data_IF_000740941180
#
_entry.id   IF_000740941180
#
_cell.length_a   1.000
_cell.length_b   1.000
_cell.length_c   1.000
_cell.angle_alpha   90.00
_cell.angle_beta   90.00
_cell.angle_gamma   90.00
#
_symmetry.space_group_name_H-M   'P 1'
#
loop_
_entity.id
_entity.type
_entity.pdbx_description
1 polymer ?
#
# COMPACT_ATOMS: atom_id res chain seq x y z
N UNK A 1 -57.90 11.69 21.17
CA UNK A 1 -58.09 11.06 20.37
C UNK A 1 -59.03 11.25 19.27
N UNK A 2 -58.08 12.12 18.17
CA UNK A 2 -58.96 12.91 16.73
C UNK A 2 -58.09 12.48 15.21
N UNK A 3 -58.57 12.18 14.37
CA UNK A 3 -58.01 11.49 13.40
C UNK A 3 -57.29 12.04 11.95
N UNK A 4 -56.54 10.99 11.99
CA UNK A 4 -55.84 11.59 10.07
C UNK A 4 -56.37 12.02 9.22
N UNK A 5 -56.43 12.78 8.12
CA UNK A 5 -57.04 12.87 6.68
C UNK A 5 -55.48 13.20 5.75
N UNK A 6 -55.42 12.35 4.33
CA UNK A 6 -54.86 12.94 3.56
C UNK A 6 -55.73 13.53 2.72
N UNK A 7 -54.84 14.08 1.59
CA UNK A 7 -55.42 14.35 0.43
C UNK A 7 -54.85 13.43 -0.73
N UNK A 8 -55.79 13.10 -1.36
CA UNK A 8 -55.43 12.25 -2.72
C UNK A 8 -56.63 12.95 -4.03
N UNK A 9 -56.18 13.21 -4.83
CA UNK A 9 -56.83 13.91 -6.20
C UNK A 9 -56.19 12.96 -7.10
N UNK A 10 -57.29 12.90 -8.07
CA UNK A 10 -57.59 12.00 -9.08
C UNK A 10 -57.31 12.45 -10.64
N UNK A 11 -56.98 11.44 -11.49
CA UNK A 11 -57.57 11.92 -13.01
C UNK A 11 -57.47 12.92 -13.92
N UNK A 12 -56.92 12.86 -15.28
CA UNK A 12 -57.35 13.70 -16.57
C UNK A 12 -56.26 12.60 -17.72
N UNK A 13 -57.85 11.64 -17.95
CA UNK A 13 -57.14 10.81 -19.37
C UNK A 13 -57.39 11.88 -20.95
N UNK A 14 -55.96 11.21 -21.55
CA UNK A 14 -56.22 11.77 -22.60
C UNK A 14 -55.72 10.82 -23.69
N UNK A 15 -56.00 9.90 -24.63
CA UNK A 15 -55.83 9.31 -25.43
C UNK A 15 -55.28 9.50 -26.66
N UNK A 16 -53.79 9.56 -27.14
CA UNK A 16 -53.86 9.89 -28.38
C UNK A 16 -52.80 7.94 -28.91
N UNK A 17 -52.79 7.47 -29.78
CA UNK A 17 -51.97 6.17 -30.71
C UNK A 17 -50.81 6.66 -31.34
N UNK A 18 -49.86 5.39 -31.33
CA UNK A 18 -49.36 5.11 -32.71
C UNK A 18 -47.95 4.89 -32.42
N UNK A 19 -47.35 3.51 -31.89
CA UNK A 19 -47.10 2.32 -32.89
C UNK A 19 -45.61 2.70 -33.32
N UNK A 20 -44.90 1.69 -33.71
CA UNK A 20 -43.27 1.38 -33.85
C UNK A 20 -42.07 1.45 -33.23
N UNK A 21 -42.10 0.51 -32.56
CA UNK A 21 -40.82 -0.37 -33.02
C UNK A 21 -40.61 -1.89 -31.82
N UNK A 22 -41.14 -2.86 -32.37
CA UNK A 22 -40.56 -4.24 -31.51
C UNK A 22 -39.99 -4.55 -33.02
N UNK A 23 -38.78 -5.74 -32.59
CA UNK A 23 -37.71 -5.84 -33.54
C UNK A 23 -38.35 -7.13 -33.79
N UNK A 24 -38.73 -8.17 -34.47
CA UNK A 24 -39.44 -9.89 -34.92
C UNK A 24 -37.83 -10.34 -35.06
N UNK A 25 -37.71 -11.36 -34.27
CA UNK A 25 -36.36 -12.81 -34.56
C UNK A 25 -37.13 -13.03 -36.50
N UNK A 26 -36.45 -12.58 -37.52
CA UNK A 26 -37.01 -13.62 -38.67
C UNK A 26 -36.01 -14.88 -38.40
N UNK A 27 -36.50 -15.81 -38.13
CA UNK A 27 -36.49 -17.32 -38.35
C UNK A 27 -36.85 -17.57 -39.98
N UNK A 28 -36.19 -17.21 -41.20
CA UNK A 28 -36.41 -17.51 -42.24
C UNK A 28 -34.70 -17.74 -42.86
N UNK A 29 -34.16 -18.13 -42.78
CA UNK A 29 -32.65 -18.47 -43.30
C UNK A 29 -32.61 -20.03 -44.10
N UNK A 30 -33.76 -19.85 -45.13
CA UNK A 30 -33.86 -20.79 -46.47
C UNK A 30 -32.30 -21.06 -46.94
N UNK A 31 -31.57 -22.09 -46.48
CA UNK A 31 -30.04 -22.47 -47.09
C UNK A 31 -30.88 -22.51 -48.87
N UNK A 32 -29.94 -21.83 -49.52
CA UNK A 32 -30.03 -22.19 -51.22
C UNK A 32 -28.95 -23.08 -51.57
N UNK A 33 -29.25 -24.43 -51.62
CA UNK A 33 -27.93 -25.35 -52.28
C UNK A 33 -27.49 -24.72 -53.71
N UNK A 34 -26.65 -24.76 -53.89
CA UNK A 34 -25.89 -24.90 -55.28
C UNK A 34 -26.06 -26.80 -55.63
N UNK A 35 -27.17 -27.19 -56.67
CA UNK A 35 -26.91 -28.31 -57.10
C UNK A 35 -25.95 -29.06 -57.72
N UNK A 36 -24.84 -28.20 -57.58
CA UNK A 36 -23.65 -29.35 -58.12
C UNK A 36 -22.24 -29.07 -57.27
N UNK A 37 -22.58 -28.66 -56.46
CA UNK A 37 -20.87 -28.85 -55.31
C UNK A 37 -21.19 -30.34 -55.10
N UNK A 38 -19.76 -30.97 -55.97
CA UNK A 38 -19.36 -32.33 -55.32
C UNK A 38 -18.53 -32.22 -54.26
N UNK A 39 -18.29 -31.31 -53.13
CA UNK A 39 -17.57 -31.27 -52.15
C UNK A 39 -18.75 -31.49 -50.72
N UNK A 40 -18.92 -31.96 -49.86
CA UNK A 40 -19.18 -31.75 -48.73
C UNK A 40 -19.05 -30.19 -48.01
N UNK A 41 -20.07 -29.58 -47.39
CA UNK A 41 -19.34 -28.22 -46.70
C UNK A 41 -18.50 -28.74 -45.30
N UNK A 42 -17.64 -27.82 -46.16
CA UNK A 42 -16.68 -27.53 -44.42
C UNK A 42 -17.49 -26.85 -43.72
N UNK A 43 -17.50 -27.09 -42.14
CA UNK A 43 -18.05 -26.88 -41.20
C UNK A 43 -16.94 -25.62 -40.81
N UNK A 44 -17.86 -24.26 -40.59
CA UNK A 44 -17.74 -23.02 -40.24
C UNK A 44 -16.81 -23.24 -38.73
N UNK A 45 -15.04 -22.46 -38.81
CA UNK A 45 -14.72 -22.43 -37.45
C UNK A 45 -15.32 -21.25 -36.74
N UNK A 46 -15.93 -21.55 -35.65
CA UNK A 46 -15.98 -21.11 -34.19
C UNK A 46 -15.24 -19.48 -34.16
N UNK A 47 -14.58 -18.55 -34.64
CA UNK A 47 -14.25 -17.64 -34.01
C UNK A 47 -15.00 -17.25 -32.70
N UNK A 48 -14.52 -17.89 -31.53
CA UNK A 48 -15.62 -16.93 -30.34
C UNK A 48 -14.73 -15.30 -30.32
N UNK A 49 -15.35 -14.36 -30.68
CA UNK A 49 -15.37 -13.05 -30.28
C UNK A 49 -16.15 -12.89 -28.66
N UNK A 50 -15.57 -12.49 -28.11
CA UNK A 50 -16.12 -12.52 -26.52
C UNK A 50 -17.35 -10.96 -26.49
N UNK A 51 -18.16 -10.50 -26.16
CA UNK A 51 -18.92 -9.67 -26.48
C UNK A 51 -18.32 -8.87 -24.42
N UNK A 52 -17.38 -7.92 -24.68
CA UNK A 52 -17.26 -6.81 -23.64
C UNK A 52 -18.64 -5.74 -23.59
N UNK A 53 -19.24 -6.20 -22.96
CA UNK A 53 -19.98 -5.15 -22.98
C UNK A 53 -19.61 -4.15 -21.90
N UNK A 54 -18.99 -2.67 -22.60
CA UNK A 54 -18.80 -1.64 -22.06
C UNK A 54 -19.77 -0.85 -21.31
N UNK A 55 -19.62 -0.58 -20.02
CA UNK A 55 -20.09 0.12 -19.04
C UNK A 55 -19.21 1.77 -19.61
N UNK A 56 -19.67 2.77 -19.92
CA UNK A 56 -19.19 3.79 -20.64
C UNK A 56 -18.51 4.53 -18.85
N UNK A 57 -17.27 4.77 -18.72
CA UNK A 57 -16.90 5.80 -17.88
C UNK A 57 -16.02 6.36 -18.17
N UNK A 58 -16.24 7.85 -18.47
CA UNK A 58 -15.23 8.93 -19.45
C UNK A 58 -13.89 9.08 -18.93
N UNK A 59 -13.07 9.37 -20.26
CA UNK A 59 -11.90 10.25 -20.18
C UNK A 59 -10.71 9.28 -20.30
N UNK A 60 -10.04 9.52 -21.78
CA UNK A 60 -9.07 9.85 -22.70
C UNK A 60 -8.62 8.50 -23.55
N UNK A 61 -8.73 9.16 -24.77
CA UNK A 61 -8.34 8.49 -26.09
C UNK A 61 -6.77 8.58 -26.36
N UNK A 62 -6.21 7.16 -26.39
CA UNK A 62 -5.41 7.05 -26.96
C UNK A 62 -5.27 5.60 -27.87
N UNK A 63 -4.76 5.88 -29.53
CA UNK A 63 -4.35 5.27 -30.31
C UNK A 63 -3.45 3.91 -30.23
N UNK A 64 -4.22 3.09 -30.33
CA UNK A 64 -3.11 1.34 -30.00
C UNK A 64 -2.12 2.07 -31.66
N UNK A 65 -1.02 1.20 -31.22
CA UNK A 65 -0.76 -0.18 -31.98
C UNK A 65 0.29 -1.12 -30.98
N UNK A 66 -0.76 -2.54 -31.37
CA UNK A 66 -0.19 -3.62 -31.02
C UNK A 66 1.06 -3.78 -30.06
N UNK A 67 1.36 -5.01 -29.05
CA UNK A 67 2.08 -6.16 -28.33
C UNK A 67 3.45 -5.26 -27.83
N UNK A 68 3.69 -4.88 -26.52
CA UNK A 68 4.24 -5.18 -25.98
C UNK A 68 4.27 -4.90 -24.25
N UNK A 69 3.54 -5.87 -23.71
CA UNK A 69 3.13 -5.39 -22.14
C UNK A 69 4.07 -5.36 -21.32
N UNK A 70 4.71 -4.83 -21.64
CA UNK A 70 6.10 -4.16 -20.48
C UNK A 70 5.50 -3.74 -19.11
N UNK A 71 5.71 -4.68 -17.94
CA UNK A 71 4.96 -4.48 -16.85
C UNK A 71 5.62 -2.50 -15.98
N UNK A 72 4.70 -1.47 -15.96
CA UNK A 72 4.91 -0.58 -15.09
C UNK A 72 5.63 -0.76 -14.35
N UNK A 73 6.94 -0.07 -14.10
CA UNK A 73 8.08 -0.20 -12.73
C UNK A 73 7.46 1.05 -11.95
N UNK A 74 6.80 0.85 -11.03
CA UNK A 74 6.18 1.04 -10.00
C UNK A 74 7.13 0.93 -8.65
N UNK A 75 7.89 1.97 -8.09
CA UNK A 75 8.92 1.46 -7.40
C UNK A 75 9.13 0.12 -6.84
N UNK A 76 9.82 -0.49 -7.34
CA UNK A 76 9.79 -2.35 -7.44
C UNK A 76 10.62 -2.65 -5.88
N UNK A 77 11.27 -1.97 -5.26
CA UNK A 77 12.31 -2.29 -4.41
C UNK A 77 11.33 -3.16 -2.96
N UNK A 78 10.51 -2.51 -2.51
CA UNK A 78 9.84 -3.15 -2.05
C UNK A 78 8.77 -4.04 -2.10
N UNK A 79 8.81 -4.70 -3.27
CA UNK A 79 7.25 -5.41 -3.72
C UNK A 79 8.64 -7.07 -4.16
N UNK A 80 9.46 -6.13 -5.33
CA UNK A 80 10.38 -7.22 -5.79
C UNK A 80 10.91 -8.07 -5.11
N UNK A 81 11.35 -7.99 -3.41
CA UNK A 81 12.13 -8.50 -3.17
C UNK A 81 10.89 -10.32 -2.36
N UNK A 82 9.87 -10.14 -2.50
CA UNK A 82 8.61 -10.63 -2.32
C UNK A 82 8.26 -11.86 -3.70
N UNK A 83 9.16 -11.65 -4.93
CA UNK A 83 9.08 -12.49 -5.97
C UNK A 83 9.88 -13.44 -6.17
N UNK A 84 11.17 -13.38 -5.34
CA UNK A 84 12.42 -14.07 -5.61
C UNK A 84 12.46 -15.11 -4.09
N UNK A 85 11.79 -14.12 -3.05
CA UNK A 85 12.39 -14.94 -2.37
C UNK A 85 11.11 -16.34 -2.11
N UNK A 86 9.86 -16.91 -2.73
CA UNK A 86 9.54 -18.14 -2.75
C UNK A 86 10.37 -19.51 -3.25
N UNK A 87 10.58 -19.13 -4.48
CA UNK A 87 11.63 -20.83 -5.01
C UNK A 87 12.74 -20.54 -4.47
N UNK A 88 13.38 -19.63 -3.26
CA UNK A 88 14.13 -20.36 -2.35
C UNK A 88 13.61 -20.44 -1.01
N UNK A 89 12.50 -20.08 -0.75
CA UNK A 89 11.91 -19.98 0.33
C UNK A 89 11.83 -22.57 0.46
N UNK A 90 11.03 -22.78 -0.57
CA UNK A 90 11.06 -24.27 -0.96
C UNK A 90 12.25 -24.80 -1.41
N UNK A 91 13.47 -23.94 -1.51
CA UNK A 91 14.58 -24.64 -1.32
C UNK A 91 15.48 -25.17 -0.64
N UNK A 92 15.20 -23.84 0.50
CA UNK A 92 15.99 -23.44 1.73
C UNK A 92 15.25 -24.51 2.54
N UNK A 93 13.93 -24.71 3.07
CA UNK A 93 13.44 -25.56 3.35
C UNK A 93 13.98 -27.01 4.05
N UNK A 94 14.97 -27.26 2.76
CA UNK A 94 15.78 -28.66 2.17
C UNK A 94 17.19 -28.67 2.50
N UNK A 95 17.59 -27.18 3.36
CA UNK A 95 19.03 -26.28 3.50
C UNK A 95 18.78 -25.70 5.16
N UNK A 96 18.49 -26.42 5.74
CA UNK A 96 18.01 -26.14 7.29
C UNK A 96 18.76 -24.85 7.67
N UNK A 97 19.41 -24.05 7.23
CA UNK A 97 19.76 -22.40 8.07
C UNK A 97 18.93 -21.92 8.70
N UNK A 98 18.99 -22.45 10.06
CA UNK A 98 18.62 -21.26 11.05
C UNK A 98 19.29 -20.31 11.32
N UNK A 99 18.43 -19.40 10.82
CA UNK A 99 18.78 -17.81 10.86
C UNK A 99 18.90 -17.40 12.43
N UNK A 100 19.59 -17.39 13.01
CA UNK A 100 19.53 -17.15 14.60
C UNK A 100 18.65 -15.72 14.65
N UNK A 101 17.90 -15.33 15.89
CA UNK A 101 17.29 -13.95 16.41
C UNK A 101 18.19 -12.95 16.64
N UNK A 102 19.10 -13.06 17.11
CA UNK A 102 20.06 -12.04 17.15
C UNK A 102 20.99 -11.73 16.49
N UNK A 103 21.33 -12.65 15.47
CA UNK A 103 21.78 -11.98 13.72
C UNK A 103 20.55 -10.81 13.20
N UNK A 104 19.23 -11.55 13.05
CA UNK A 104 18.09 -10.75 12.59
C UNK A 104 18.56 -9.15 13.22
N UNK A 105 18.25 -9.41 14.64
CA UNK A 105 18.21 -7.93 15.28
C UNK A 105 19.31 -7.28 15.24
N UNK A 106 21.06 -7.67 14.89
CA UNK A 106 22.32 -7.29 14.95
C UNK A 106 22.06 -6.64 13.76
N UNK A 107 21.78 -7.38 12.45
CA UNK A 107 21.69 -6.71 10.92
C UNK A 107 20.91 -5.53 10.73
N UNK A 108 19.34 -5.56 11.45
CA UNK A 108 18.36 -4.42 11.62
C UNK A 108 19.02 -3.62 12.13
N UNK A 109 20.01 -2.93 13.25
CA UNK A 109 20.39 -2.20 14.39
C UNK A 109 21.58 -1.55 13.32
N UNK A 110 22.30 -2.21 12.38
CA UNK A 110 22.73 -1.28 11.16
C UNK A 110 22.30 -0.45 10.47
N UNK A 111 21.33 -1.03 10.11
CA UNK A 111 20.45 -0.11 9.24
C UNK A 111 20.03 1.32 10.15
N UNK A 112 19.75 2.22 9.31
CA UNK A 112 18.92 3.39 9.58
C UNK A 112 17.69 3.20 10.18
N UNK A 113 17.09 2.58 9.27
CA UNK A 113 15.25 2.38 9.44
C UNK A 113 15.21 1.45 10.24
N UNK A 114 16.24 0.18 10.20
CA UNK A 114 16.04 -0.59 11.89
C UNK A 114 16.43 0.24 13.51
N UNK A 115 17.24 0.98 13.26
CA UNK A 115 17.38 1.68 14.51
C UNK A 115 16.12 3.16 14.78
N UNK A 116 15.67 3.44 13.40
CA UNK A 116 14.39 4.43 13.57
C UNK A 116 13.21 3.34 14.20
N UNK A 117 12.63 2.55 13.95
CA UNK A 117 11.93 0.92 14.47
C UNK A 117 11.95 0.95 15.73
N UNK A 118 13.45 0.43 16.18
CA UNK A 118 13.47 0.04 17.23
C UNK A 118 13.49 0.97 18.42
N UNK A 119 14.10 2.16 18.13
CA UNK A 119 13.72 3.21 18.73
C UNK A 119 12.36 3.53 19.36
N UNK A 120 11.36 3.53 17.87
CA UNK A 120 9.66 3.58 18.02
C UNK A 120 9.07 2.66 19.03
N UNK A 121 9.80 1.00 18.92
CA UNK A 121 9.32 0.20 19.74
C UNK A 121 9.59 0.70 21.60
N UNK A 122 11.26 1.06 21.61
CA UNK A 122 11.22 1.05 22.88
C UNK A 122 10.29 2.25 23.51
N UNK A 123 10.60 3.29 22.50
CA UNK A 123 9.88 4.75 22.55
C UNK A 123 8.11 4.59 23.61
N UNK A 124 7.68 3.42 22.40
CA UNK A 124 6.12 3.57 22.75
C UNK A 124 5.60 2.27 23.80
N UNK A 125 6.87 1.56 24.23
CA UNK A 125 6.74 0.85 25.09
C UNK A 125 6.79 1.35 26.85
N UNK A 126 7.60 2.27 26.66
CA UNK A 126 8.01 3.21 27.94
C UNK A 126 6.54 4.27 28.31
N UNK A 127 5.73 4.36 26.98
CA UNK A 127 4.74 5.75 27.23
C UNK A 127 3.63 4.71 27.50
N UNK A 128 3.37 3.38 26.71
CA UNK A 128 2.45 2.31 27.21
C UNK A 128 2.59 1.85 28.72
N UNK A 129 3.94 1.95 29.22
CA UNK A 129 4.02 1.55 30.81
C UNK A 129 3.75 2.69 31.31
N UNK A 130 3.98 3.99 31.44
CA UNK A 130 3.50 4.73 31.93
C UNK A 130 2.15 5.29 32.14
N UNK A 131 1.56 4.93 31.13
CA UNK A 131 -0.39 5.02 30.54
C UNK A 131 -0.82 3.82 31.84
N UNK A 132 -0.60 2.78 31.40
CA UNK A 132 -0.88 2.26 33.12
C UNK A 132 -0.45 2.37 34.12
N UNK A 133 0.57 2.33 34.41
CA UNK A 133 1.24 3.44 36.13
C UNK A 133 0.29 4.27 36.14
N UNK A 134 -0.10 5.08 34.99
CA UNK A 134 -0.77 6.39 35.65
C UNK A 134 -2.73 6.03 35.81
N UNK A 135 -3.03 5.13 34.76
CA UNK A 135 -4.53 4.65 34.86
C UNK A 135 -4.31 3.43 36.40
N UNK A 136 -3.82 2.83 36.23
CA UNK A 136 -3.32 2.43 37.82
C UNK A 136 -3.54 3.28 39.23
N UNK A 137 -2.32 4.32 39.02
CA UNK A 137 -2.17 4.95 39.91
C UNK A 137 -3.54 6.16 40.30
N UNK A 138 -4.48 6.04 39.29
CA UNK A 138 -5.34 6.93 39.00
C UNK A 138 -6.88 6.55 39.69
N UNK A 139 -6.63 5.16 39.58
CA UNK A 139 -8.10 4.66 39.75
C UNK A 139 -8.15 4.45 41.20
N UNK A 140 -9.32 4.77 41.61
CA UNK A 140 -9.52 5.08 43.29
C UNK A 140 -9.60 3.21 43.99
N UNK A 141 -10.03 2.68 43.23
CA UNK A 141 -9.59 1.18 43.80
C UNK A 141 -7.91 0.34 44.50
N UNK A 142 -7.01 1.22 43.35
CA UNK A 142 -5.72 0.59 43.82
C UNK A 142 -5.00 2.14 44.03
N UNK A 143 -5.13 3.25 44.74
CA UNK A 143 -4.70 4.25 44.96
C UNK A 143 -4.03 4.16 46.07
N UNK A 144 -2.61 3.88 46.34
CA UNK A 144 -2.12 3.74 47.73
C UNK A 144 -1.87 5.17 48.25
N UNK A 145 -2.33 5.28 49.47
CA UNK A 145 -1.98 6.61 49.92
C UNK A 145 -1.16 7.10 50.30
N UNK A 146 0.13 6.09 50.34
CA UNK A 146 1.39 6.79 50.47
C UNK A 146 2.17 6.19 48.76
N UNK A 147 2.25 7.63 48.60
CA UNK A 147 3.20 6.79 47.23
C UNK A 147 4.79 6.99 47.38
N UNK A 148 5.74 6.17 47.18
CA UNK A 148 6.93 6.42 47.80
C UNK A 148 7.89 7.41 46.42
N UNK A 149 8.21 8.33 47.23
CA UNK A 149 9.48 9.21 46.77
C UNK A 149 9.99 8.67 45.08
N UNK A 150 10.65 7.50 45.19
CA UNK A 150 11.42 6.95 43.95
C UNK A 150 10.19 6.04 42.84
N UNK A 151 8.83 6.30 43.14
CA UNK A 151 7.93 6.59 42.18
C UNK A 151 8.33 7.27 41.18
N UNK A 152 7.82 8.55 42.00
CA UNK A 152 7.85 9.72 41.39
C UNK A 152 8.69 10.15 40.45
N UNK A 153 10.20 9.55 40.69
CA UNK A 153 11.69 9.95 40.18
C UNK A 153 11.71 8.98 38.93
N UNK A 154 11.26 7.89 38.84
CA UNK A 154 11.55 6.83 38.38
C UNK A 154 10.20 7.49 36.86
N UNK A 155 9.26 7.51 36.93
CA UNK A 155 8.07 8.49 36.41
C UNK A 155 8.81 9.41 35.52
N UNK A 156 9.38 10.15 36.21
CA UNK A 156 9.88 11.41 35.84
C UNK A 156 10.96 11.19 34.70
N UNK A 157 12.17 10.39 35.59
CA UNK A 157 12.72 9.44 34.06
C UNK A 157 12.59 8.98 33.47
N UNK A 158 11.25 8.05 33.12
CA UNK A 158 11.18 7.14 31.54
C UNK A 158 9.91 8.50 31.03
N UNK A 159 9.68 9.53 31.44
CA UNK A 159 9.51 10.62 30.83
C UNK A 159 10.06 11.39 29.86
N UNK A 160 11.45 11.73 30.36
CA UNK A 160 12.23 12.05 30.14
C UNK A 160 13.34 11.55 28.49
N UNK A 161 13.13 10.03 29.32
CA UNK A 161 13.97 8.97 28.38
C UNK A 161 13.22 8.51 27.04
N UNK A 162 11.77 8.85 27.34
CA UNK A 162 10.64 8.97 26.46
C UNK A 162 10.44 9.80 24.92
N UNK A 163 10.82 11.22 25.67
CA UNK A 163 11.11 12.52 24.86
C UNK A 163 12.40 12.42 24.29
N UNK A 164 13.90 12.12 24.85
CA UNK A 164 14.87 11.82 24.29
C UNK A 164 14.96 11.20 23.07
N UNK A 165 14.92 9.82 23.45
CA UNK A 165 14.33 8.57 22.54
C UNK A 165 13.97 9.38 21.73
N UNK A 166 12.32 9.83 21.08
CA UNK A 166 11.75 10.76 20.29
C UNK A 166 12.57 11.85 19.33
N UNK A 167 13.80 12.45 20.34
CA UNK A 167 14.04 13.26 19.92
C UNK A 167 15.51 13.26 19.04
N UNK A 168 16.29 11.68 19.70
CA UNK A 168 17.52 10.88 18.97
C UNK A 168 16.93 10.39 18.22
N UNK A 169 15.82 9.84 17.96
CA UNK A 169 15.45 9.72 16.68
C UNK A 169 15.03 10.18 15.59
N UNK A 170 14.55 11.37 15.65
CA UNK A 170 15.09 12.97 14.64
C UNK A 170 15.67 12.86 14.42
N UNK A 171 16.53 13.52 15.34
CA UNK A 171 18.65 13.36 15.02
C UNK A 171 18.58 12.10 13.74
N UNK A 172 18.69 10.58 13.96
CA UNK A 172 18.95 9.73 13.57
C UNK A 172 18.29 9.98 11.51
N UNK A 173 17.07 10.24 11.41
CA UNK A 173 16.59 10.65 10.43
C UNK A 173 16.90 12.20 10.11
N UNK A 174 17.77 12.81 10.14
CA UNK A 174 18.57 14.53 9.27
C UNK A 174 18.60 14.19 8.55
N UNK A 175 18.31 14.90 7.74
CA UNK A 175 18.76 14.55 5.99
C UNK A 175 18.05 13.64 4.95
N UNK A 176 17.19 13.36 5.40
CA UNK A 176 16.19 11.92 4.98
C UNK A 176 15.60 12.54 3.81
N UNK A 177 15.38 14.35 3.19
CA UNK A 177 15.29 13.93 2.06
C UNK A 177 16.13 13.89 0.94
N UNK A 178 17.61 13.79 0.78
CA UNK A 178 18.08 12.97 0.02
C UNK A 178 17.22 12.08 -0.36
N UNK A 179 16.80 10.96 0.18
CA UNK A 179 16.42 9.78 -0.59
C UNK A 179 15.48 10.76 -1.65
N UNK A 180 13.97 10.89 -1.60
CA UNK A 180 13.26 11.35 -2.66
C UNK A 180 14.50 12.37 -3.29
N UNK A 181 15.37 13.29 -3.04
CA UNK A 181 16.32 14.08 -4.05
C UNK A 181 17.02 13.11 -5.09
N UNK A 182 17.11 12.36 -4.87
CA UNK A 182 18.23 11.13 -5.76
C UNK A 182 17.36 10.50 -6.58
N UNK A 183 16.21 10.31 -6.34
CA UNK A 183 15.12 9.42 -7.13
C UNK A 183 14.23 10.59 -8.29
N UNK A 184 14.17 11.49 -7.98
CA UNK A 184 14.12 12.69 -8.84
C UNK A 184 15.24 13.02 -9.48
N UNK A 185 16.34 13.29 -9.40
CA UNK A 185 17.34 13.38 -9.89
C UNK A 185 18.00 11.76 -10.77
N UNK A 186 17.89 10.48 -10.35
CA UNK A 186 18.27 9.59 -11.02
C UNK A 186 16.73 9.73 -12.41
N UNK A 187 15.52 9.59 -12.17
CA UNK A 187 14.57 9.56 -13.60
C UNK A 187 15.17 10.94 -14.52
N UNK A 188 15.97 11.54 -13.99
CA UNK A 188 16.42 12.70 -15.84
C UNK A 188 17.27 11.73 -16.17
N UNK A 189 18.14 10.70 -15.86
CA UNK A 189 19.14 9.91 -16.82
C UNK A 189 18.47 8.95 -17.63
N UNK A 190 17.38 8.61 -17.44
CA UNK A 190 16.71 7.78 -18.35
C UNK A 190 15.74 8.14 -19.56
N UNK A 191 16.61 8.43 -20.34
CA UNK A 191 15.62 8.74 -21.74
C UNK A 191 14.30 8.09 -22.18
N UNK A 192 13.54 7.95 -21.90
CA UNK A 192 12.02 7.81 -22.39
C UNK A 192 11.87 8.23 -23.73
N UNK A 193 12.98 8.00 -24.48
CA UNK A 193 12.75 8.44 -26.23
C UNK A 193 13.39 7.14 -26.80
N UNK A 194 12.12 6.38 -26.78
CA UNK A 194 12.35 5.04 -28.07
C UNK A 194 11.68 5.64 -29.50
N UNK A 195 12.75 6.51 -29.45
CA UNK A 195 12.53 6.97 -30.89
C UNK A 195 14.06 7.16 -31.39
N UNK A 196 14.10 6.14 -31.83
CA UNK A 196 15.60 6.02 -32.59
C UNK A 196 15.73 7.02 -34.07
N UNK A 197 16.09 8.10 -33.18
CA UNK A 197 17.02 8.91 -34.05
C UNK A 197 18.40 9.13 -33.62
N UNK A 198 19.30 8.46 -34.80
CA UNK A 198 20.91 8.57 -34.60
C UNK A 198 21.06 9.69 -34.85
N UNK A 199 21.08 10.96 -34.32
CA UNK A 199 21.31 12.49 -34.04
C UNK A 199 22.01 12.73 -32.51
N UNK A 200 23.67 12.49 -33.08
CA UNK A 200 24.43 13.70 -31.44
C UNK A 200 23.67 15.01 -31.32
N UNK A 201 22.36 14.94 -30.78
CA UNK A 201 21.73 15.89 -30.06
C UNK A 201 22.23 16.21 -29.05
N UNK A 202 23.19 17.14 -28.72
CA UNK A 202 23.74 17.81 -27.45
C UNK A 202 23.08 17.42 -25.94
N UNK A 203 23.27 16.64 -25.22
CA UNK A 203 22.63 16.83 -23.72
C UNK A 203 21.85 18.00 -23.35
N UNK A 204 20.45 18.39 -23.75
CA UNK A 204 20.10 19.69 -23.63
C UNK A 204 19.96 19.00 -21.59
N UNK A 205 20.51 19.42 -20.44
CA UNK A 205 20.42 19.11 -19.45
C UNK A 205 19.00 20.46 -19.05
N UNK A 206 18.02 19.75 -18.59
CA UNK A 206 16.51 19.93 -18.59
C UNK A 206 17.10 20.83 -16.96
N UNK A 207 16.38 21.77 -16.81
CA UNK A 207 16.60 22.67 -15.70
C UNK A 207 15.85 22.03 -14.60
N UNK A 208 16.98 21.56 -13.31
CA UNK A 208 16.09 21.07 -12.39
C UNK A 208 15.11 21.18 -12.05
N UNK A 209 14.34 22.59 -11.90
CA UNK A 209 12.59 22.84 -11.47
C UNK A 209 11.87 22.03 -12.39
N UNK A 210 12.30 21.99 -13.46
CA UNK A 210 11.19 21.39 -14.73
C UNK A 210 11.29 19.70 -14.02
N UNK A 211 12.36 18.94 -13.98
CA UNK A 211 12.34 17.84 -13.15
C UNK A 211 11.57 17.36 -11.70
N UNK A 212 11.79 18.29 -10.99
CA UNK A 212 11.08 18.65 -9.95
C UNK A 212 9.40 18.55 -10.31
N UNK A 213 8.94 19.71 -11.04
CA UNK A 213 7.15 19.63 -11.12
C UNK A 213 6.66 18.10 -11.70
N UNK A 214 7.99 17.35 -12.83
CA UNK A 214 7.29 16.23 -13.38
C UNK A 214 7.17 15.41 -12.54
N UNK A 215 8.13 15.41 -11.61
CA UNK A 215 8.49 13.98 -10.28
C UNK A 215 6.94 13.42 -9.82
N UNK A 216 6.39 12.26 -9.86
CA UNK A 216 5.39 11.90 -8.96
C UNK A 216 5.36 12.35 -7.69
N UNK A 217 3.55 12.52 -7.55
CA UNK A 217 2.94 13.15 -6.18
C UNK A 217 3.83 12.95 -5.24
N UNK A 218 3.90 11.51 -4.91
CA UNK A 218 4.01 11.16 -3.52
C UNK A 218 5.90 11.72 -2.96
N UNK A 219 6.18 11.32 -3.99
CA UNK A 219 7.77 11.40 -3.93
C UNK A 219 8.23 12.63 -3.45
N UNK A 220 7.49 13.79 -4.45
CA UNK A 220 7.43 15.44 -3.94
C UNK A 220 6.56 15.74 -2.77
N UNK A 221 5.93 14.64 -1.72
CA UNK A 221 5.12 15.19 -0.87
C UNK A 221 6.41 14.44 0.05
N UNK A 222 7.16 13.33 0.41
CA UNK A 222 8.07 12.98 1.27
C UNK A 222 9.39 14.01 0.91
N UNK A 223 9.42 14.45 0.35
CA UNK A 223 10.64 15.42 -0.12
C UNK A 223 10.01 16.69 0.69
N UNK A 224 8.83 16.91 0.44
CA UNK A 224 8.57 18.36 1.45
C UNK A 224 8.32 18.11 2.71
N UNK A 225 7.71 16.71 2.84
CA UNK A 225 7.52 16.26 4.81
C UNK A 225 9.51 16.44 5.04
N UNK A 226 10.17 15.69 4.49
CA UNK A 226 11.46 15.48 4.88
C UNK A 226 12.06 16.55 5.08
N UNK A 227 12.44 17.37 4.35
CA UNK A 227 12.76 18.70 4.46
C UNK A 227 11.80 19.92 5.41
N UNK A 228 10.57 19.47 6.03
CA UNK A 228 10.23 20.04 7.26
C UNK A 228 10.20 19.78 8.32
N UNK A 229 10.29 18.30 8.27
CA UNK A 229 10.64 17.52 9.58
C UNK A 229 12.59 17.84 9.94
N UNK A 230 13.13 18.19 9.03
CA UNK A 230 14.81 18.42 9.35
C UNK A 230 14.94 20.04 9.51
N UNK A 231 13.98 20.85 9.22
CA UNK A 231 13.89 22.52 9.78
C UNK A 231 13.20 21.97 10.87
N UNK A 232 12.22 21.54 11.49
CA UNK A 232 11.84 21.80 12.98
C UNK A 232 13.00 20.49 13.73
N UNK A 233 13.18 19.54 13.33
CA UNK A 233 14.36 18.91 14.05
C UNK A 233 15.29 20.03 14.39
N UNK A 234 16.39 20.77 13.18
CA UNK A 234 17.18 22.48 13.67
C UNK A 234 16.98 23.12 14.82
N UNK A 235 15.70 23.34 14.82
CA UNK A 235 14.61 24.43 15.33
C UNK A 235 15.16 23.74 17.17
N UNK A 236 15.04 22.42 17.59
CA UNK A 236 14.79 22.37 18.67
C UNK A 236 16.52 21.64 18.97
N UNK A 237 17.38 21.33 17.94
CA UNK A 237 18.77 21.56 18.00
C UNK A 237 19.22 23.23 18.56
N UNK A 238 18.35 24.38 18.20
CA UNK A 238 18.58 25.17 18.82
C UNK A 238 19.21 26.32 17.36
N UNK A 239 19.47 25.73 16.24
CA UNK A 239 19.85 26.36 15.18
C UNK A 239 19.30 26.79 14.90
N UNK A 240 18.21 26.86 14.61
CA UNK A 240 16.76 27.62 13.81
C UNK A 240 15.90 28.49 14.87
N UNK A 241 15.41 29.42 14.78
CA UNK A 241 14.23 30.06 15.22
C UNK A 241 13.11 29.56 15.76
N UNK A 242 12.32 29.20 16.94
CA UNK A 242 11.86 28.58 17.58
C UNK A 242 10.62 28.49 17.00
N UNK A 243 9.80 30.18 16.09
CA UNK A 243 8.80 30.42 15.93
C UNK A 243 8.44 29.52 14.05
N UNK A 244 9.74 29.35 13.48
CA UNK A 244 10.04 28.72 12.54
C UNK A 244 10.09 27.40 11.99
N UNK A 245 10.48 26.90 13.74
CA UNK A 245 10.55 25.33 13.90
C UNK A 245 8.73 25.11 14.07
N UNK A 246 7.92 25.67 14.89
CA UNK A 246 7.14 25.03 15.08
C UNK A 246 5.70 25.33 13.51
N UNK A 247 6.56 26.46 12.76
CA UNK A 247 5.48 26.08 11.79
C UNK A 247 6.34 25.31 11.26
N UNK A 248 6.88 24.64 10.92
CA UNK A 248 7.49 23.69 10.09
C UNK A 248 7.00 22.10 10.56
N UNK A 249 6.47 22.33 12.03
CA UNK A 249 6.66 21.14 12.25
C UNK A 249 4.99 20.78 12.76
N UNK A 250 4.18 21.76 12.41
CA UNK A 250 3.14 21.86 11.68
C UNK A 250 2.79 21.70 10.19
N UNK A 251 3.25 21.82 9.77
CA UNK A 251 3.48 21.63 8.37
C UNK A 251 3.87 20.09 7.72
N UNK A 252 5.02 20.03 8.54
CA UNK A 252 5.74 18.97 8.51
C UNK A 252 4.16 17.26 9.05
N UNK A 253 3.59 17.89 10.15
CA UNK A 253 2.66 16.93 10.58
C UNK A 253 1.26 17.16 9.44
N UNK A 254 1.16 18.30 8.68
CA UNK A 254 -0.10 18.11 7.38
C UNK A 254 0.63 17.33 5.85
N UNK A 255 1.96 17.49 6.02
CA UNK A 255 2.02 16.44 4.51
C UNK A 255 2.51 15.30 5.23
N UNK A 256 2.85 14.65 6.62
CA UNK A 256 2.32 13.16 6.66
C UNK A 256 1.02 12.87 6.94
N UNK A 257 0.11 13.79 7.17
CA UNK A 257 -1.15 13.19 7.24
C UNK A 257 -1.35 12.84 5.86
N UNK A 258 -0.98 13.67 5.10
CA UNK A 258 -1.43 13.60 3.58
C UNK A 258 -0.63 12.55 2.97
N UNK A 259 0.23 11.61 3.68
CA UNK A 259 1.30 11.01 3.01
C UNK A 259 0.55 9.58 3.35
N UNK A 260 0.26 9.44 4.46
CA UNK A 260 -0.24 8.33 5.07
C UNK A 260 -2.05 7.89 4.51
N UNK A 261 -2.42 8.88 3.98
CA UNK A 261 -3.80 8.98 3.04
C UNK A 261 -3.52 8.36 1.33
N UNK A 262 -2.33 9.27 1.42
CA UNK A 262 -1.82 8.56 -0.19
C UNK A 262 -1.32 7.12 -0.34
N UNK A 263 -0.46 6.68 1.07
CA UNK A 263 -0.32 5.20 0.99
C UNK A 263 -1.20 4.40 1.57
N UNK A 264 -2.71 4.92 1.99
CA UNK A 264 -3.81 3.86 2.42
C UNK A 264 -4.50 3.85 1.07
N UNK A 265 -4.03 4.60 0.04
CA UNK A 265 -5.43 4.66 -1.31
C UNK A 265 -4.31 3.93 -2.00
N UNK A 266 -3.06 3.98 -2.33
CA UNK A 266 -2.30 3.17 -2.83
C UNK A 266 -2.29 1.41 -2.57
N UNK A 267 -2.20 1.55 -1.15
CA UNK A 267 -2.20 0.14 -0.96
C UNK A 267 -3.55 -0.72 -0.59
N UNK A 268 -4.74 0.01 -0.68
CA UNK A 268 -6.08 0.13 -1.25
C UNK A 268 -6.52 0.03 -2.88
N UNK A 269 -5.62 0.21 -3.43
CA UNK A 269 -5.72 -0.39 -5.19
C UNK A 269 -4.98 -1.08 -5.49
N UNK A 270 -3.81 -1.69 -4.70
CA UNK A 270 -2.91 -3.00 -4.73
C UNK A 270 -4.02 -3.73 -4.39
N UNK A 271 -4.36 -3.96 -3.26
CA UNK A 271 -5.17 -4.50 -2.86
C UNK A 271 -6.27 -5.74 -4.01
N UNK A 272 -6.76 -4.19 -4.50
CA UNK A 272 -8.17 -4.64 -5.31
C UNK A 272 -6.89 -5.40 -6.45
N UNK A 273 -6.22 -4.80 -7.22
CA UNK A 273 -5.34 -5.85 -8.32
C UNK A 273 -5.14 -6.85 -7.49
N UNK A 274 -4.49 -7.11 -6.73
CA UNK A 274 -3.99 -8.91 -6.13
C UNK A 274 -5.49 -9.33 -6.00
N UNK A 275 -6.37 -9.27 -5.25
CA UNK A 275 -8.02 -9.79 -5.26
C UNK A 275 -8.39 -10.19 -6.64
N UNK A 276 -8.31 -9.60 -7.71
CA UNK A 276 -8.69 -9.76 -8.99
C UNK A 276 -8.07 -10.97 -9.72
N UNK A 277 -6.33 -10.85 -9.42
CA UNK A 277 -5.84 -11.90 -9.40
C UNK A 277 -5.73 -13.09 -8.80
N UNK A 278 -6.01 -13.08 -7.66
CA UNK A 278 -6.59 -13.97 -6.96
C UNK A 278 -7.56 -14.86 -7.47
N UNK A 279 -8.80 -14.24 -7.74
CA UNK A 279 -9.84 -15.09 -8.27
C UNK A 279 -9.56 -15.30 -9.56
N UNK A 280 -8.98 -14.87 -10.64
CA UNK A 280 -8.60 -15.79 -11.77
C UNK A 280 -8.04 -16.94 -11.78
N UNK A 281 -6.98 -16.70 -10.86
CA UNK A 281 -6.17 -17.95 -10.92
C UNK A 281 -7.00 -19.31 -10.23
N UNK A 282 -7.80 -18.66 -9.23
CA UNK A 282 -8.81 -19.64 -8.42
C UNK A 282 -9.71 -20.06 -9.52
N UNK A 283 -10.30 -19.25 -10.25
CA UNK A 283 -11.17 -19.92 -11.39
C UNK A 283 -10.58 -20.81 -12.29
N UNK A 284 -9.49 -20.24 -12.86
CA UNK A 284 -8.63 -21.73 -13.35
C UNK A 284 -8.26 -22.75 -12.63
N UNK A 285 -7.81 -22.97 -11.45
CA UNK A 285 -7.66 -23.76 -10.68
C UNK A 285 -9.06 -24.64 -10.52
N UNK A 286 -10.06 -23.98 -10.54
CA UNK A 286 -11.45 -24.57 -9.91
C UNK A 286 -12.25 -25.13 -11.58
N UNK A 287 -12.00 -24.49 -13.09
CA UNK A 287 -12.12 -24.74 -14.03
C UNK A 287 -11.51 -25.99 -14.38
N UNK A 288 -10.36 -26.23 -14.20
CA UNK A 288 -9.32 -27.06 -14.33
C UNK A 288 -9.98 -28.64 -13.49
N UNK A 289 -10.16 -28.23 -11.96
CA UNK A 289 -10.63 -29.29 -11.40
C UNK A 289 -12.55 -29.67 -11.97
N UNK A 290 -13.11 -29.16 -12.44
CA UNK A 290 -14.28 -29.87 -13.20
C UNK A 290 -14.33 -30.08 -14.36
N UNK A 291 -13.16 -29.61 -15.39
CA UNK A 291 -13.06 -30.45 -16.48
C UNK A 291 -12.36 -31.91 -16.22
N UNK A 292 -12.33 -32.63 -15.28
CA UNK A 292 -11.65 -33.95 -14.84
C UNK A 292 -10.87 -34.84 -15.64
N UNK A 293 -9.91 -33.70 -16.34
CA UNK A 293 -8.55 -34.09 -16.41
C UNK A 293 -8.31 -35.09 -15.58
N UNK A 294 -8.43 -36.33 -15.80
CA UNK A 294 -8.17 -37.86 -14.98
C UNK A 294 -6.99 -37.72 -13.73
N UNK A 295 -7.49 -37.93 -12.69
CA UNK A 295 -6.37 -38.31 -11.36
C UNK A 295 -5.37 -39.11 -11.50
N UNK A 296 -4.71 -39.02 -12.88
CA UNK A 296 -3.62 -40.02 -12.83
C UNK A 296 -2.14 -39.09 -12.94
N UNK A 297 -2.51 -37.98 -13.51
CA UNK A 297 -0.87 -36.59 -13.52
C UNK A 297 -1.78 -35.74 -13.36
N UNK A 298 -1.26 -34.98 -12.05
CA UNK A 298 -1.54 -33.70 -12.04
C UNK A 298 -0.82 -32.95 -13.15
N UNK A 299 -1.04 -32.09 -13.78
CA UNK A 299 -0.35 -31.17 -14.63
C UNK A 299 0.85 -30.36 -13.99
N UNK A 300 1.53 -30.16 -14.37
CA UNK A 300 2.80 -29.20 -13.59
C UNK A 300 2.10 -28.10 -13.56
N UNK A 301 1.15 -27.64 -14.47
CA UNK A 301 0.22 -26.27 -14.99
C UNK A 301 -0.45 -25.96 -13.38
N UNK A 302 -1.29 -26.92 -12.42
CA UNK A 302 -1.66 -26.92 -11.43
C UNK A 302 -0.89 -26.61 -10.46
N UNK A 303 0.27 -26.88 -10.16
CA UNK A 303 1.64 -26.86 -9.22
C UNK A 303 1.63 -25.47 -9.15
N UNK A 304 1.83 -24.72 -10.10
CA UNK A 304 2.02 -23.24 -11.11
C UNK A 304 0.74 -22.24 -10.12
N UNK A 305 -0.18 -22.75 -10.69
CA UNK A 305 -1.38 -22.27 -10.18
C UNK A 305 -1.58 -21.97 -8.78
N UNK A 306 -1.29 -23.33 -8.10
CA UNK A 306 -0.98 -23.52 -6.32
C UNK A 306 -0.31 -22.40 -5.55
N UNK A 307 1.10 -22.51 -6.43
CA UNK A 307 2.36 -21.96 -5.66
C UNK A 307 1.77 -20.39 -6.23
N UNK A 308 1.25 -19.50 -6.84
CA UNK A 308 1.54 -18.42 -7.39
C UNK A 308 -0.28 -17.93 -6.68
N UNK A 309 -0.93 -18.64 -6.45
CA UNK A 309 -1.88 -18.54 -5.38
C UNK A 309 -1.54 -18.38 -4.02
N UNK A 310 -0.97 -18.92 -3.36
CA UNK A 310 0.00 -18.65 -2.05
C UNK A 310 1.30 -18.00 -2.25
N UNK A 311 1.33 -17.59 -3.47
CA UNK A 311 2.17 -15.80 -3.75
C UNK A 311 1.20 -14.91 -3.22
N UNK A 312 0.01 -14.78 -3.87
CA UNK A 312 -0.55 -13.37 -3.93
C UNK A 312 -1.40 -13.77 -2.33
N UNK A 313 -1.87 -14.60 -1.81
CA UNK A 313 -2.02 -14.91 -0.23
C UNK A 313 -1.46 -14.04 0.45
N UNK A 314 0.16 -14.47 0.56
CA UNK A 314 1.25 -13.90 1.22
C UNK A 314 1.20 -12.54 0.98
N UNK A 315 1.72 -12.09 -0.22
CA UNK A 315 1.23 -10.45 -1.00
C UNK A 315 0.17 -9.99 -0.01
N UNK A 316 -1.45 -10.39 -0.12
CA UNK A 316 -2.41 -10.02 0.53
C UNK A 316 -2.52 -9.64 1.83
N UNK A 317 -1.75 -10.74 2.70
CA UNK A 317 -1.39 -10.76 4.02
C UNK A 317 -0.61 -9.48 4.21
N UNK A 318 1.05 -8.88 3.66
CA UNK A 318 1.69 -8.16 3.84
C UNK A 318 0.82 -6.68 3.49
N UNK A 319 -0.08 -6.68 2.81
CA UNK A 319 -1.20 -5.45 2.32
C UNK A 319 -1.71 -5.17 3.68
N UNK A 320 -2.52 -6.33 4.03
CA UNK A 320 -3.38 -5.98 5.34
C UNK A 320 -2.86 -5.66 6.13
N UNK A 321 -1.45 -5.75 6.47
CA UNK A 321 -0.66 -5.47 7.78
C UNK A 321 -0.20 -4.15 7.29
N UNK A 322 0.30 -3.42 6.18
CA UNK A 322 0.60 -2.31 5.88
C UNK A 322 -0.38 -1.17 5.88
N UNK A 323 -1.89 -1.87 5.32
CA UNK A 323 -3.35 -0.90 5.66
C UNK A 323 -3.43 -0.59 6.95
N UNK A 324 -3.24 -1.80 8.35
CA UNK A 324 -3.26 -1.39 9.32
C UNK A 324 -2.75 -0.62 9.97
N UNK A 325 -1.13 -0.64 9.50
CA UNK A 325 0.13 -0.17 10.42
C UNK A 325 -0.73 1.43 9.46
N UNK A 326 -1.10 1.87 8.12
CA UNK A 326 -1.71 3.08 7.74
C UNK A 326 -2.73 3.57 8.67
N UNK A 327 -3.67 3.01 8.73
CA UNK A 327 -4.63 3.48 9.97
C UNK A 327 -4.46 4.19 11.07
N UNK A 328 -3.51 2.75 11.95
CA UNK A 328 -2.64 3.19 13.06
C UNK A 328 -2.16 4.82 13.38
N UNK A 329 -1.34 4.93 11.83
CA UNK A 329 -0.66 6.32 11.74
C UNK A 329 -1.67 7.33 11.28
N UNK A 330 -2.33 7.30 10.49
CA UNK A 330 -3.94 8.04 10.79
C UNK A 330 -4.40 8.53 11.93
N UNK A 331 -4.82 7.40 12.70
CA UNK A 331 -5.19 8.04 14.01
C UNK A 331 -4.29 8.51 14.81
N UNK A 332 -3.01 7.94 15.05
CA UNK A 332 -2.11 8.72 15.41
C UNK A 332 -2.39 10.40 14.95
N UNK A 333 -1.48 10.85 13.93
CA UNK A 333 -1.39 11.92 13.00
C UNK A 333 -2.91 12.72 13.17
N UNK A 334 -4.17 12.11 12.88
CA UNK A 334 -5.03 12.69 13.11
C UNK A 334 -5.48 13.11 14.78
N UNK A 335 -5.23 12.85 15.93
CA UNK A 335 -4.92 13.15 17.23
C UNK A 335 -4.02 14.50 17.06
N UNK A 336 -2.84 14.74 16.77
CA UNK A 336 -1.96 15.61 17.04
C UNK A 336 -2.49 16.72 15.98
N UNK A 337 -3.00 16.74 14.60
CA UNK A 337 -3.14 17.80 13.96
C UNK A 337 -4.83 18.50 14.00
N UNK A 338 -5.56 17.37 14.71
CA UNK A 338 -6.77 18.22 15.23
C UNK A 338 -7.02 18.29 16.79
N UNK A 339 -6.08 18.40 17.45
CA UNK A 339 -5.96 18.55 18.58
C UNK A 339 -6.81 17.91 19.44
N UNK A 340 -7.54 16.75 18.87
CA UNK A 340 -8.42 15.74 19.82
C UNK A 340 -7.62 15.63 20.93
N UNK A 341 -8.63 16.58 22.37
CA UNK A 341 -8.06 16.16 23.59
C UNK A 341 -8.30 14.87 24.63
N UNK A 342 -10.02 14.42 23.89
CA UNK A 342 -10.28 13.53 24.46
C UNK A 342 -9.31 11.54 24.46
N UNK A 343 -9.36 10.76 25.35
CA UNK A 343 -8.81 10.08 24.93
C UNK A 343 -6.53 9.76 23.91
N UNK A 344 -6.82 11.57 23.92
CA UNK A 344 -5.34 11.62 23.64
C UNK A 344 -4.43 10.92 23.80
N UNK A 345 -3.87 10.76 25.11
CA UNK A 345 -2.42 9.84 25.32
C UNK A 345 -2.95 8.52 25.38
N UNK A 346 -3.85 7.66 25.49
CA UNK A 346 -4.24 6.91 25.47
C UNK A 346 -4.24 6.25 23.62
N UNK A 347 -5.22 6.96 23.02
CA UNK A 347 -5.34 6.88 21.10
C UNK A 347 -3.86 6.41 20.62
N UNK A 348 -2.91 7.68 21.18
CA UNK A 348 -1.63 8.03 20.31
C UNK A 348 -0.60 6.56 21.18
N UNK A 349 -0.90 6.51 22.15
CA UNK A 349 0.05 5.43 22.77
C UNK A 349 0.03 4.23 22.11
N UNK A 350 -1.29 3.69 21.89
CA UNK A 350 -1.69 2.28 21.43
C UNK A 350 -1.66 2.36 20.03
N UNK A 351 -2.18 3.62 18.99
CA UNK A 351 -2.21 3.48 17.85
C UNK A 351 -0.16 3.37 17.60
N UNK A 352 0.39 4.57 18.40
CA UNK A 352 2.05 4.52 18.00
C UNK A 352 2.87 3.33 18.16
N UNK A 353 2.25 2.50 19.40
CA UNK A 353 2.68 1.34 19.44
C UNK A 353 2.51 0.25 18.27
N UNK A 354 1.22 -0.23 17.79
CA UNK A 354 0.84 -0.66 17.17
C UNK A 354 1.45 -0.76 15.76
N UNK A 355 1.45 0.59 15.70
CA UNK A 355 2.45 0.84 14.09
C UNK A 355 3.29 0.56 14.06
N UNK A 356 4.80 0.69 15.38
CA UNK A 356 5.45 0.20 15.68
C UNK A 356 5.67 -1.01 15.31
N UNK A 357 4.95 -1.87 15.79
CA UNK A 357 4.94 -3.18 16.11
C UNK A 357 4.81 -3.64 14.44
N UNK A 358 3.78 -3.22 13.76
CA UNK A 358 3.65 -3.78 12.77
C UNK A 358 4.82 -3.78 11.40
N UNK A 359 5.56 -1.81 11.97
CA UNK A 359 6.21 -1.86 10.61
C UNK A 359 7.80 -2.51 10.96
N UNK A 360 8.17 -2.89 12.23
CA UNK A 360 9.30 -3.56 12.89
C UNK A 360 8.82 -5.12 12.00
N UNK A 361 7.98 -5.29 12.41
CA UNK A 361 7.75 -6.92 11.55
C UNK A 361 7.72 -7.26 10.27
N UNK A 362 7.24 -6.03 9.42
CA UNK A 362 7.78 -6.36 8.34
C UNK A 362 9.00 -6.14 8.23
N UNK A 363 9.25 -5.28 8.48
CA UNK A 363 11.29 -5.29 8.44
C UNK A 363 12.34 -6.47 9.00
N UNK A 364 11.29 -7.19 10.02
CA UNK A 364 11.98 -8.00 10.55
C UNK A 364 12.08 -9.29 9.65
N UNK A 365 10.97 -9.62 9.06
CA UNK A 365 10.86 -10.23 8.00
C UNK A 365 11.60 -10.12 6.89
N UNK A 366 11.57 -9.20 6.33
CA UNK A 366 13.37 -8.64 5.15
C UNK A 366 14.22 -9.23 5.89
N UNK A 367 14.75 -9.06 6.34
CA UNK A 367 15.94 -9.04 7.10
C UNK A 367 16.33 -10.56 7.41
N UNK A 368 15.50 -11.32 8.04
CA UNK A 368 15.00 -12.11 7.75
C UNK A 368 15.72 -13.20 6.57
N UNK A 369 14.75 -12.73 5.56
CA UNK A 369 14.74 -13.32 3.92
C UNK A 369 15.89 -12.90 3.31
N UNK A 370 16.74 -11.48 3.71
CA UNK A 370 18.31 -11.15 3.54
C UNK A 370 19.41 -12.14 3.91
N UNK A 371 18.84 -12.06 4.93
CA UNK A 371 20.63 -13.20 5.88
C UNK A 371 20.31 -14.71 5.06
N UNK A 372 19.42 -15.19 4.96
CA UNK A 372 18.67 -16.55 4.54
C UNK A 372 19.73 -16.38 3.40
N UNK A 373 19.23 -15.15 2.49
CA UNK A 373 19.97 -15.70 0.84
C UNK A 373 21.54 -15.27 0.97
N UNK A 374 22.30 -14.62 1.65
CA UNK A 374 23.58 -14.98 1.82
C UNK A 374 24.46 -16.04 1.52
N UNK A 375 24.89 -16.95 0.92
CA UNK A 375 25.65 -17.41 0.24
C UNK A 375 27.22 -17.50 1.62
N UNK A 376 26.84 -18.51 2.45
CA UNK A 376 27.94 -18.51 3.46
C UNK A 376 29.27 -19.21 2.32
#
# INVERSE_FOLDING_TARGET
>A
MSSMSFPSEHHGSSSHEQTFYSPPFDASASFQMNPLSAHPPRTPRSSIVANKSAVHVYGQAFHDPADDTEPLVVDKEDVRETEEDEEEEDKSKVEGVRVRKEEVWRDLFLTSNGRDKAFKLIQYSIRLYLLFHTSISTTRLLRRPTRPQWEAELVKRLSSTASGLSFTRKLLLLFNWLGPLTTITAQQSVPYSTEVSVEKSKKTTRPFLHTVLYAPPPVLLELVHSVADDVATLSLLGLLGKKLGDRAGRFSDWCWLLATLVGLVENGVERQMIGNLQQQVESRLYAESMTGATAKSRPKDTQIDERELSRLRKQDYWLQITRAKYIMDLIFVSYDLFRIQRFREPAKTLAGLAAAILSSMKLYHGQRNIIRKKPM
#
